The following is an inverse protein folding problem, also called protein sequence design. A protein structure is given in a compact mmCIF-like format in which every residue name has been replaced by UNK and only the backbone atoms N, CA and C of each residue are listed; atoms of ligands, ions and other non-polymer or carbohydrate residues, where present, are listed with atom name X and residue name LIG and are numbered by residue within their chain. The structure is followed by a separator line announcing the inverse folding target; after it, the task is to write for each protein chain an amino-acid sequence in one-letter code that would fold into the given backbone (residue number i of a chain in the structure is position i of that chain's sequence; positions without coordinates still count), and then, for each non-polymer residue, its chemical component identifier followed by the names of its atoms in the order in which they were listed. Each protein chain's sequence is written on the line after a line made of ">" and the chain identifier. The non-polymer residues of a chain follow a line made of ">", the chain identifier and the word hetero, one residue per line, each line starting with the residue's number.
data_IF_495465104281
#
_entry.id   IF_495465104281
#
_cell.length_a   1.000
_cell.length_b   1.000
_cell.length_c   1.000
_cell.angle_alpha   90.00
_cell.angle_beta   90.00
_cell.angle_gamma   90.00
#
_symmetry.space_group_name_H-M   'P 1'
#
loop_
_entity.id
_entity.type
_entity.pdbx_description
1 polymer ?
#
# COMPACT_ATOMS: atom_id res chain seq x y z
N UNK A 1 11.00 5.99 -7.17
CA UNK A 1 10.40 5.33 -7.57
C UNK A 1 8.61 5.25 -7.47
N UNK A 2 7.72 5.75 -8.58
CA UNK A 2 6.40 6.10 -8.30
C UNK A 2 5.86 4.76 -8.83
N UNK A 3 5.20 4.10 -7.96
CA UNK A 3 4.78 2.76 -8.16
C UNK A 3 2.50 3.39 -8.26
N UNK A 4 2.78 4.40 -9.85
CA UNK A 4 1.32 4.39 -10.22
C UNK A 4 0.25 3.60 -10.53
N UNK A 5 -0.55 3.94 -10.66
CA UNK A 5 -2.15 2.78 -11.26
C UNK A 5 -1.47 2.15 -12.83
N UNK A 6 -1.05 2.90 -13.50
CA UNK A 6 -0.91 2.48 -14.92
C UNK A 6 1.09 2.21 -15.21
N UNK A 7 1.27 2.72 -14.84
CA UNK A 7 3.13 2.22 -14.57
C UNK A 7 4.39 2.42 -13.61
N UNK A 8 5.09 2.07 -13.41
CA UNK A 8 6.32 2.53 -12.20
C UNK A 8 6.77 3.36 -13.03
N UNK A 9 6.87 4.76 -12.46
CA UNK A 9 7.63 5.66 -13.13
C UNK A 9 9.01 6.24 -12.14
N UNK A 10 10.54 5.76 -12.83
CA UNK A 10 11.84 6.04 -11.94
C UNK A 10 12.60 7.06 -12.38
N UNK A 11 13.20 8.11 -11.32
CA UNK A 11 13.95 9.12 -11.76
C UNK A 11 15.86 8.55 -11.18
N UNK A 12 16.18 8.89 -11.92
CA UNK A 12 17.67 9.11 -11.03
C UNK A 12 18.41 10.37 -11.39
N UNK A 13 18.98 10.98 -10.18
CA UNK A 13 19.58 12.22 -9.79
C UNK A 13 20.92 12.18 -9.28
N UNK A 14 21.95 13.22 -9.86
CA UNK A 14 22.98 13.43 -8.80
C UNK A 14 22.48 13.73 -7.72
N UNK A 15 23.61 14.22 -6.62
CA UNK A 15 23.55 15.40 -5.76
C UNK A 15 22.98 16.45 -5.94
N UNK A 16 23.21 17.21 -6.80
CA UNK A 16 23.56 18.86 -7.03
C UNK A 16 21.63 18.27 -8.01
N UNK A 17 21.19 17.73 -7.87
CA UNK A 17 19.85 17.82 -8.48
C UNK A 17 19.82 17.56 -9.87
N UNK A 18 20.43 16.91 -10.64
CA UNK A 18 20.96 16.69 -12.25
C UNK A 18 19.83 15.77 -12.25
N UNK A 19 19.12 15.91 -13.23
CA UNK A 19 18.37 14.25 -13.86
C UNK A 19 19.04 13.52 -14.68
N UNK A 20 19.81 12.27 -14.38
CA UNK A 20 20.20 11.36 -15.57
C UNK A 20 19.34 10.49 -16.16
N UNK A 21 18.48 10.00 -15.26
CA UNK A 21 17.11 9.31 -15.93
C UNK A 21 16.07 9.72 -15.76
N UNK A 22 15.14 9.64 -16.67
CA UNK A 22 13.96 9.06 -16.61
C UNK A 22 13.31 8.12 -17.06
N UNK A 23 12.30 7.06 -16.76
CA UNK A 23 11.46 6.31 -17.43
C UNK A 23 10.45 5.26 -16.82
N UNK A 24 9.70 5.37 -17.77
CA UNK A 24 8.33 4.64 -17.17
C UNK A 24 8.21 3.52 -17.83
N UNK A 25 7.56 2.89 -16.52
CA UNK A 25 7.35 1.20 -17.70
C UNK A 25 5.52 0.74 -17.02
N UNK A 26 4.95 0.89 -18.13
CA UNK A 26 3.46 0.61 -17.82
C UNK A 26 3.37 -1.10 -17.21
N UNK A 27 2.23 -1.51 -16.62
CA UNK A 27 1.73 -2.70 -16.06
C UNK A 27 0.38 -3.07 -16.23
N UNK A 28 -0.46 -4.15 -16.59
CA UNK A 28 -1.43 -4.53 -16.65
C UNK A 28 -2.26 -3.86 -15.78
N UNK A 29 -3.74 -3.30 -15.71
CA UNK A 29 -4.35 -3.54 -14.25
C UNK A 29 -5.86 -4.32 -15.39
N UNK A 30 -6.19 -5.19 -14.36
CA UNK A 30 -7.14 -6.57 -14.53
C UNK A 30 -8.54 -5.80 -14.25
N UNK A 31 -9.58 -6.23 -14.79
CA UNK A 31 -11.23 -5.86 -14.48
C UNK A 31 -11.70 -7.20 -15.17
N UNK A 32 -11.49 -8.29 -13.88
CA UNK A 32 -11.59 -9.64 -13.87
C UNK A 32 -13.21 -9.76 -14.18
N UNK A 33 -14.06 -9.01 -13.08
CA UNK A 33 -15.43 -8.64 -12.99
C UNK A 33 -15.85 -7.69 -12.95
N UNK A 34 -17.33 -7.54 -13.01
CA UNK A 34 -18.00 -5.47 -12.67
C UNK A 34 -17.40 -5.14 -11.20
N UNK A 35 -17.17 -4.38 -11.41
CA UNK A 35 -16.58 -3.53 -9.93
C UNK A 35 -14.73 -3.94 -9.37
N UNK A 36 -14.51 -5.11 -10.02
CA UNK A 36 -13.19 -5.72 -9.77
C UNK A 36 -12.18 -5.11 -10.36
N UNK A 37 -11.08 -4.43 -9.85
CA UNK A 37 -9.95 -3.63 -10.55
C UNK A 37 -8.65 -3.96 -9.60
N UNK A 38 -8.03 -5.25 -10.31
CA UNK A 38 -6.82 -5.72 -9.33
C UNK A 38 -5.45 -5.79 -10.15
N UNK A 39 -4.43 -5.56 -9.38
CA UNK A 39 -3.20 -5.53 -9.90
C UNK A 39 -2.26 -6.61 -9.55
N UNK A 40 -0.90 -7.37 -10.26
CA UNK A 40 -0.35 -8.05 -9.83
C UNK A 40 0.85 -7.74 -9.06
N UNK A 41 0.87 -7.72 -7.69
CA UNK A 41 1.98 -6.54 -7.06
C UNK A 41 3.83 -7.17 -7.90
N UNK A 42 3.69 -8.24 -8.52
CA UNK A 42 4.96 -8.84 -8.78
C UNK A 42 5.09 -8.12 -9.76
N UNK A 43 4.68 -7.09 -10.77
CA UNK A 43 4.60 -6.67 -12.07
C UNK A 43 5.12 -5.43 -11.77
N UNK A 44 4.78 -4.76 -10.17
CA UNK A 44 5.72 -3.31 -10.07
C UNK A 44 6.90 -3.72 -9.22
N UNK A 45 7.43 -4.77 -9.13
CA UNK A 45 8.74 -5.26 -8.59
C UNK A 45 9.72 -5.49 -10.01
N UNK A 46 9.13 -6.28 -10.62
CA UNK A 46 9.56 -6.10 -12.11
C UNK A 46 9.91 -4.65 -13.01
N UNK A 47 9.03 -4.54 -13.20
CA UNK A 47 9.00 -2.82 -13.26
C UNK A 47 10.18 -2.06 -12.48
N UNK A 48 10.49 -2.16 -11.22
CA UNK A 48 11.04 -1.46 -10.56
C UNK A 48 12.44 -2.01 -10.50
N UNK A 49 13.00 -3.36 -10.71
CA UNK A 49 14.16 -4.00 -10.89
C UNK A 49 14.23 -3.49 -12.13
N UNK A 50 13.70 -3.58 -13.53
CA UNK A 50 14.28 -3.28 -14.88
C UNK A 50 14.58 -1.34 -14.56
N UNK A 51 13.66 -1.09 -13.92
CA UNK A 51 14.44 0.75 -14.34
C UNK A 51 15.76 0.95 -13.27
N UNK A 52 15.85 -0.12 -12.09
CA UNK A 52 16.99 -0.17 -11.28
C UNK A 52 18.20 -0.41 -12.48
N UNK A 53 18.15 -1.69 -13.08
CA UNK A 53 19.35 -1.60 -13.59
C UNK A 53 19.27 -1.03 -14.55
N UNK A 54 18.32 -0.03 -15.76
CA UNK A 54 19.03 0.93 -16.71
C UNK A 54 19.42 2.05 -15.31
N UNK A 55 19.18 2.24 -14.25
CA UNK A 55 19.67 3.71 -13.14
C UNK A 55 20.73 3.01 -12.96
N UNK A 56 21.50 1.84 -13.13
CA UNK A 56 22.72 1.49 -12.83
C UNK A 56 23.72 2.16 -13.53
N UNK A 57 23.21 1.26 -15.02
CA UNK A 57 23.67 1.90 -16.64
C UNK A 57 23.86 3.50 -16.52
N UNK A 58 22.96 4.16 -16.42
CA UNK A 58 23.02 5.84 -16.82
C UNK A 58 23.84 6.40 -15.39
N UNK A 59 24.05 5.42 -14.24
CA UNK A 59 24.71 6.26 -12.87
C UNK A 59 26.72 6.08 -13.83
N UNK A 60 26.68 5.46 -14.90
CA UNK A 60 27.89 5.29 -15.26
C UNK A 60 29.43 5.09 -14.20
N UNK A 61 29.10 4.48 -13.50
CA UNK A 61 29.80 3.70 -12.32
C UNK A 61 29.83 4.38 -11.23
N UNK A 62 29.16 5.90 -11.06
CA UNK A 62 28.77 6.33 -9.92
C UNK A 62 27.66 5.34 -8.88
N UNK A 63 27.88 5.48 -7.25
CA UNK A 63 27.26 4.93 -6.72
C UNK A 63 25.86 5.48 -6.37
N UNK A 64 24.77 4.85 -6.79
CA UNK A 64 23.48 4.81 -6.20
C UNK A 64 23.38 5.33 -4.61
N UNK A 65 23.17 6.06 -4.01
CA UNK A 65 23.24 5.85 -2.84
C UNK A 65 22.19 5.55 -2.04
N UNK A 66 20.80 5.69 -2.76
CA UNK A 66 19.73 5.88 -1.99
C UNK A 66 18.63 5.59 -2.97
N UNK A 67 17.66 4.83 -2.65
CA UNK A 67 16.12 4.64 -3.12
C UNK A 67 15.22 5.19 -2.62
N UNK A 68 14.22 5.82 -2.86
CA UNK A 68 12.67 6.22 -2.10
C UNK A 68 11.79 5.50 -3.65
N UNK A 69 10.62 5.60 -2.69
CA UNK A 69 9.73 4.48 -2.96
C UNK A 69 8.49 5.18 -2.56
N UNK A 70 7.56 5.70 -3.64
CA UNK A 70 5.87 6.65 -3.47
C UNK A 70 5.07 5.28 -4.12
N UNK A 71 3.92 5.88 -3.61
CA UNK A 71 2.71 4.75 -4.77
C UNK A 71 1.82 5.22 -5.02
N UNK A 72 0.96 4.65 -5.44
CA UNK A 72 -0.91 5.16 -5.43
C UNK A 72 -1.40 4.66 -3.82
N UNK A 73 -2.20 5.41 -3.20
CA UNK A 73 -2.65 5.32 -1.72
C UNK A 73 -4.35 4.47 -2.04
N UNK A 74 -4.83 3.62 -1.17
CA UNK A 74 -6.21 2.76 -1.03
C UNK A 74 -6.11 1.71 -2.11
N UNK A 75 -4.51 1.22 -2.38
CA UNK A 75 -4.33 -0.20 -2.72
C UNK A 75 -4.38 -1.07 -1.72
N UNK A 76 -4.48 -2.42 -1.74
CA UNK A 76 -3.76 -2.73 -0.46
C UNK A 76 -3.59 -4.38 -0.93
N UNK A 77 -2.49 -4.83 -0.42
CA UNK A 77 -1.78 -5.98 -0.41
C UNK A 77 -1.79 -6.68 0.75
N UNK A 78 -2.42 -8.13 1.04
CA UNK A 78 -2.63 -8.89 1.76
C UNK A 78 -1.27 -9.76 1.58
N UNK A 79 -0.60 -9.81 2.50
CA UNK A 79 0.82 -10.94 2.22
C UNK A 79 0.58 -11.61 3.86
N UNK A 80 1.20 -12.91 3.70
CA UNK A 80 1.33 -14.07 4.39
C UNK A 80 2.75 -14.34 5.63
N UNK A 81 3.28 -14.73 6.26
CA UNK A 81 4.12 -14.59 7.21
C UNK A 81 5.54 -14.50 6.24
N UNK A 82 5.74 -15.00 4.99
CA UNK A 82 6.80 -15.51 4.14
C UNK A 82 6.68 -14.10 3.15
N UNK A 83 5.77 -12.98 3.24
CA UNK A 83 5.68 -11.68 2.44
C UNK A 83 4.90 -12.18 1.42
N UNK A 84 4.85 -13.44 0.94
CA UNK A 84 3.72 -13.55 -0.64
C UNK A 84 2.69 -13.23 -0.25
N UNK A 85 2.41 -12.29 -1.58
CA UNK A 85 0.87 -11.91 -1.56
C UNK A 85 -0.51 -12.70 -1.83
N UNK A 86 -1.40 -12.99 -0.91
CA UNK A 86 -2.31 -13.87 -0.69
C UNK A 86 -3.14 -14.24 -1.86
N UNK A 87 -3.37 -12.49 -2.44
CA UNK A 87 -4.34 -12.47 -3.89
C UNK A 87 -3.96 -11.04 -4.63
N UNK A 88 -4.21 -11.35 -5.95
CA UNK A 88 -3.99 -9.55 -6.37
C UNK A 88 -4.33 -8.52 -5.72
N UNK A 89 -3.41 -6.81 -5.69
CA UNK A 89 -3.16 -5.98 -4.80
C UNK A 89 -4.39 -5.75 -4.93
N UNK A 90 -5.92 -5.40 -4.15
CA UNK A 90 -7.21 -4.41 -4.76
C UNK A 90 -6.70 -2.71 -4.63
N UNK A 91 -7.50 -2.72 -5.82
CA UNK A 91 -6.36 -1.24 -6.22
C UNK A 91 -7.86 -0.29 -5.74
N UNK A 92 -7.61 1.13 -5.68
CA UNK A 92 -8.62 2.14 -5.22
C UNK A 92 -9.38 2.16 -5.90
N UNK A 93 -9.83 1.79 -7.60
CA UNK A 93 -10.94 2.14 -8.14
C UNK A 93 -11.76 0.51 -8.01
N UNK A 94 -11.58 -0.12 -7.09
CA UNK A 94 -11.99 -1.65 -6.88
C UNK A 94 -13.49 -1.77 -6.03
N UNK A 95 -14.78 -1.85 -6.37
CA UNK A 95 -15.69 -1.16 -5.67
C UNK A 95 -16.74 -2.59 -4.95
N UNK A 96 -15.58 -3.60 -5.11
CA UNK A 96 -16.14 -4.89 -4.76
C UNK A 96 -16.49 -5.17 -3.46
N UNK A 97 -15.96 -4.38 -2.59
CA UNK A 97 -16.40 -3.88 -1.04
C UNK A 97 -17.07 -2.55 -0.71
N UNK A 98 -18.03 -2.71 -1.74
CA UNK A 98 -19.15 -1.20 -1.46
C UNK A 98 -19.99 -2.07 -0.64
N UNK A 99 -20.28 -3.03 -0.37
CA UNK A 99 -21.31 -3.99 1.21
C UNK A 99 -20.82 -4.09 2.45
N UNK A 100 -19.64 -4.14 2.13
CA UNK A 100 -18.70 -4.34 3.42
C UNK A 100 -18.66 -2.96 4.07
N UNK A 101 -17.85 -1.81 3.16
CA UNK A 101 -18.19 -0.36 3.53
C UNK A 101 -19.58 0.32 4.14
N UNK A 102 -20.45 -0.26 3.19
CA UNK A 102 -22.16 -0.11 4.22
C UNK A 102 -22.48 -0.83 5.14
N UNK A 103 -22.12 -2.09 5.63
CA UNK A 103 -21.91 -2.54 7.36
C UNK A 103 -21.59 -1.72 7.98
N UNK A 104 -19.66 -1.34 7.82
CA UNK A 104 -18.82 -0.53 8.69
C UNK A 104 -19.78 0.79 9.13
N UNK A 105 -20.52 1.30 7.78
CA UNK A 105 -21.12 2.74 8.38
C UNK A 105 -22.28 2.32 8.78
N UNK A 106 -22.65 1.36 9.66
CA UNK A 106 -24.07 1.28 10.18
C UNK A 106 -22.90 0.82 11.45
N UNK A 107 -21.56 0.44 11.75
CA UNK A 107 -21.41 -0.67 12.74
C UNK A 107 -20.60 0.28 13.60
N UNK A 108 -19.96 1.61 12.73
CA UNK A 108 -19.16 2.67 13.50
C UNK A 108 -19.52 3.70 14.20
N UNK A 109 -19.47 3.80 15.71
CA UNK A 109 -20.20 5.12 15.76
C UNK A 109 -20.27 6.79 15.51
N UNK A 110 -20.63 7.25 15.46
CA UNK A 110 -20.36 8.86 15.07
C UNK A 110 -19.77 9.54 15.85
N UNK A 111 -19.95 9.24 17.44
CA UNK A 111 -18.57 9.66 18.05
C UNK A 111 -17.36 9.11 18.06
N UNK A 112 -16.93 8.21 18.13
CA UNK A 112 -15.94 7.35 17.14
C UNK A 112 -15.38 7.83 16.25
N UNK A 113 -16.26 7.73 15.39
CA UNK A 113 -15.84 8.82 13.52
C UNK A 113 -15.08 10.26 13.79
N UNK A 114 -15.92 11.24 14.51
CA UNK A 114 -15.67 12.14 14.99
C UNK A 114 -14.69 12.26 15.95
N UNK A 115 -13.71 11.21 16.36
CA UNK A 115 -12.49 11.20 17.43
C UNK A 115 -11.58 10.82 16.21
N UNK A 116 -11.90 9.82 15.66
CA UNK A 116 -10.72 9.51 14.89
C UNK A 116 -10.39 9.85 13.57
N UNK A 117 -10.99 10.84 12.60
CA UNK A 117 -11.25 11.77 11.45
C UNK A 117 -11.70 12.86 11.52
N UNK A 118 -12.15 13.14 12.63
CA UNK A 118 -11.95 15.13 12.79
C UNK A 118 -13.72 15.44 12.07
N UNK A 119 -13.78 14.51 11.50
CA UNK A 119 -15.89 14.20 10.68
C UNK A 119 -16.56 12.89 10.99
N UNK A 120 -17.85 13.36 10.67
CA UNK A 120 -18.53 12.07 10.25
C UNK A 120 -18.37 11.44 9.53
N UNK A 121 -16.87 10.82 9.17
CA UNK A 121 -16.52 9.51 8.10
C UNK A 121 -17.76 8.86 7.42
N UNK A 122 -17.43 8.92 6.06
CA UNK A 122 -17.96 7.77 5.65
C UNK A 122 -17.53 6.46 5.14
N UNK A 123 -17.05 5.18 5.87
CA UNK A 123 -16.22 4.25 4.76
C UNK A 123 -16.70 4.11 3.54
N UNK A 124 -15.87 4.19 2.28
CA UNK A 124 -15.95 3.57 1.19
C UNK A 124 -15.42 2.16 0.86
N UNK A 125 -15.82 1.85 -0.81
CA UNK A 125 -15.01 0.77 -0.95
C UNK A 125 -13.89 0.63 -0.98
N UNK A 126 -13.18 1.56 -1.12
CA UNK A 126 -11.71 1.72 -1.14
C UNK A 126 -10.92 2.11 0.27
N UNK A 127 -11.65 2.43 1.44
CA UNK A 127 -11.01 1.91 2.58
C UNK A 127 -10.65 0.68 3.23
N UNK A 128 -9.42 0.97 3.81
CA UNK A 128 -8.52 -0.41 4.39
C UNK A 128 -9.39 -1.21 5.55
N UNK A 129 -10.14 -0.94 6.13
CA UNK A 129 -11.40 -1.29 7.28
C UNK A 129 -12.69 -1.90 6.27
N UNK A 130 -12.82 -1.76 4.83
CA UNK A 130 -13.70 -2.10 4.14
C UNK A 130 -13.25 -3.27 3.49
N UNK A 131 -11.58 -3.61 3.07
CA UNK A 131 -11.45 -4.22 2.48
C UNK A 131 -10.89 -5.88 3.21
N UNK A 132 -10.74 -5.31 4.50
CA UNK A 132 -10.13 -6.57 5.74
C UNK A 132 -11.49 -6.93 5.49
N UNK A 133 -12.75 -6.10 6.08
CA UNK A 133 -14.20 -6.52 6.57
C UNK A 133 -14.42 -7.67 4.98
N UNK A 134 -14.32 -7.08 3.88
CA UNK A 134 -14.82 -8.22 2.99
C UNK A 134 -14.14 -9.28 2.59
N UNK A 135 -12.60 -9.31 3.03
CA UNK A 135 -11.84 -10.56 3.04
C UNK A 135 -12.13 -11.27 4.44
N UNK A 136 -12.84 -10.99 5.52
CA UNK A 136 -13.10 -11.62 6.53
C UNK A 136 -14.04 -12.26 6.52
N UNK A 137 -15.36 -12.02 5.59
CA UNK A 137 -16.36 -12.26 5.53
C UNK A 137 -16.42 -13.43 4.07
N UNK A 138 -15.86 -12.58 3.24
CA UNK A 138 -15.88 -13.81 2.04
C UNK A 138 -14.60 -14.68 1.99
N UNK A 139 -13.75 -14.40 2.62
CA UNK A 139 -12.16 -15.47 2.42
C UNK A 139 -11.89 -15.77 3.67
N UNK A 140 -12.31 -15.93 4.62
CA UNK A 140 -11.53 -16.04 6.13
C UNK A 140 -10.56 -16.58 6.18
N UNK A 141 -10.24 -17.80 5.15
CA UNK A 141 -8.85 -18.86 5.07
C UNK A 141 -7.42 -17.45 4.89
N UNK A 142 -7.91 -16.98 3.98
CA UNK A 142 -6.86 -15.94 3.43
C UNK A 142 -6.69 -14.79 4.43
N UNK A 143 -7.54 -14.27 5.12
CA UNK A 143 -7.27 -13.53 6.64
C UNK A 143 -6.76 -14.46 7.48
N UNK A 144 -6.82 -15.57 7.96
CA UNK A 144 -6.01 -16.13 8.75
C UNK A 144 -4.72 -16.33 8.68
N UNK A 145 -4.41 -16.62 7.12
CA UNK A 145 -2.73 -16.43 6.98
C UNK A 145 -2.16 -15.39 6.55
N UNK A 146 -2.91 -14.07 6.49
CA UNK A 146 -2.84 -12.84 6.40
C UNK A 146 -1.78 -12.41 7.60
N UNK A 147 -0.58 -11.77 7.04
CA UNK A 147 0.55 -11.55 8.75
C UNK A 147 0.96 -10.23 8.24
N UNK A 148 0.92 -9.46 6.64
CA UNK A 148 0.27 -7.81 7.15
C UNK A 148 -0.27 -7.37 6.04
N UNK A 149 -1.03 -6.09 6.21
CA UNK A 149 -1.99 -5.52 4.72
C UNK A 149 -0.85 -4.23 4.62
N UNK A 150 -0.26 -4.24 3.70
CA UNK A 150 0.40 -3.44 3.00
C UNK A 150 -0.16 -2.36 1.90
N UNK A 151 0.42 -1.75 1.62
CA UNK A 151 0.02 -0.66 0.84
C UNK A 151 1.08 -1.10 -0.55
N UNK A 152 0.93 -0.05 -1.67
CA UNK A 152 1.92 -0.35 -2.67
C UNK A 152 3.50 -0.61 -2.27
N UNK A 153 3.96 0.62 -2.36
CA UNK A 153 5.32 1.09 -2.37
C UNK A 153 5.69 -0.19 -1.00
N UNK A 154 4.44 -0.22 0.49
CA UNK A 154 5.49 -1.27 1.71
C UNK A 154 5.46 -2.80 1.09
N UNK A 155 4.54 -3.33 0.67
CA UNK A 155 5.19 -4.57 -0.09
C UNK A 155 6.23 -4.49 -1.26
N UNK A 156 6.27 -3.50 -1.67
CA UNK A 156 7.79 -3.40 -2.67
C UNK A 156 8.86 -3.41 -1.88
N UNK A 157 8.85 -2.61 -0.72
CA UNK A 157 10.03 -2.04 0.19
C UNK A 157 10.13 -3.49 1.23
N UNK A 158 9.15 -4.32 1.48
CA UNK A 158 9.19 -5.84 2.02
C UNK A 158 10.26 -6.56 0.71
N UNK A 159 9.35 -6.70 -0.38
CA UNK A 159 10.33 -7.65 -1.13
C UNK A 159 11.70 -7.21 -1.52
N UNK A 160 12.33 -5.84 -1.42
CA UNK A 160 13.23 -5.57 -1.44
C UNK A 160 14.44 -5.37 -0.61
N UNK A 161 13.95 -5.60 0.55
CA UNK A 161 14.72 -5.57 1.75
C UNK A 161 14.68 -6.10 2.73
N UNK A 162 13.69 -6.90 2.90
CA UNK A 162 12.96 -7.99 3.85
C UNK A 162 12.30 -7.01 5.16
N UNK A 163 12.68 -5.97 4.99
CA UNK A 163 12.02 -5.21 5.95
C UNK A 163 10.10 -4.59 5.93
N UNK A 164 9.35 -4.30 7.13
CA UNK A 164 8.16 -3.84 6.65
C UNK A 164 8.32 -2.41 7.37
N UNK A 165 7.69 -1.66 6.45
CA UNK A 165 7.66 -0.30 7.35
C UNK A 165 6.08 0.15 6.64
N UNK A 166 5.61 1.03 7.38
CA UNK A 166 4.53 2.41 6.59
C UNK A 166 4.97 3.54 6.81
N UNK A 167 4.02 4.76 6.41
CA UNK A 167 3.93 6.25 6.92
C UNK A 167 2.93 6.88 6.74
N UNK A 168 2.56 7.64 7.55
CA UNK A 168 1.38 8.04 8.22
C UNK A 168 1.02 8.63 6.79
N UNK A 169 1.38 9.26 6.08
CA UNK A 169 0.69 9.92 4.35
C UNK A 169 0.58 8.60 3.32
N UNK A 170 1.15 7.99 3.47
CA UNK A 170 0.38 7.12 2.75
C UNK A 170 -1.10 5.96 3.31
N UNK A 171 -0.76 5.91 4.40
CA UNK A 171 -1.88 5.67 5.26
C UNK A 171 -2.89 6.16 5.04
N UNK A 172 -3.53 6.45 4.46
CA UNK A 172 -4.48 7.62 4.31
C UNK A 172 -5.94 7.25 4.91
N UNK A 173 -6.62 8.05 5.89
CA UNK A 173 -7.72 7.62 6.32
C UNK A 173 -7.25 6.36 7.77
N UNK A 174 -5.99 5.89 7.62
CA UNK A 174 -5.75 4.99 8.53
C UNK A 174 -4.94 6.12 9.90
N UNK A 175 -4.58 7.11 9.36
CA UNK A 175 -3.94 7.76 10.55
C UNK A 175 -5.05 9.15 11.13
N UNK A 176 -4.71 9.28 12.80
CA UNK A 176 -5.09 10.50 12.83
C UNK A 176 -4.22 11.96 12.34
N UNK A 177 -4.41 13.59 12.76
CA UNK A 177 -3.46 14.43 12.73
C UNK A 177 -1.77 14.35 13.59
N UNK A 178 -2.15 13.57 14.07
CA UNK A 178 -0.39 13.32 14.93
C UNK A 178 0.01 11.90 14.12
N UNK A 179 -0.27 11.63 13.28
CA UNK A 179 0.47 10.55 12.35
C UNK A 179 0.01 9.26 13.13
N UNK A 180 -0.53 8.90 14.09
CA UNK A 180 -0.55 7.94 15.09
C UNK A 180 -1.78 7.10 14.27
N UNK A 181 -1.95 5.55 13.70
CA UNK A 181 -3.02 5.11 13.83
C UNK A 181 -4.41 5.14 14.60
N UNK A 182 -5.15 5.29 13.40
CA UNK A 182 -6.65 5.07 14.53
C UNK A 182 -7.05 4.47 14.99
N UNK A 183 -6.41 3.34 16.18
CA UNK A 183 -6.01 2.37 16.46
C UNK A 183 -7.66 1.74 17.33
N UNK A 184 -8.44 2.72 17.70
CA UNK A 184 -9.64 2.57 18.40
C UNK A 184 -10.85 1.90 17.01
N UNK A 185 -10.95 2.65 16.16
CA UNK A 185 -11.50 2.06 14.75
C UNK A 185 -10.90 0.84 14.36
N UNK A 186 -9.55 0.34 14.67
CA UNK A 186 -9.09 -0.57 13.94
C UNK A 186 -9.65 -2.23 14.50
N UNK A 187 -10.04 -1.36 16.23
CA UNK A 187 -10.35 -3.10 16.73
C UNK A 187 -12.14 -3.63 17.11
N UNK A 188 -12.21 -2.69 16.01
CA UNK A 188 -13.57 -3.24 15.55
C UNK A 188 -13.72 -4.24 14.35
N UNK A 189 -12.08 -4.93 14.10
CA UNK A 189 -12.18 -6.21 13.14
C UNK A 189 -10.99 -6.65 13.76
N UNK A 190 -11.72 -8.12 14.50
CA UNK A 190 -10.37 -8.75 15.20
C UNK A 190 -9.23 -8.91 14.39
N UNK A 191 -8.34 -8.83 15.23
CA UNK A 191 -6.58 -8.98 14.65
C UNK A 191 -6.17 -7.81 13.53
N UNK A 192 -7.06 -6.92 13.27
CA UNK A 192 -6.35 -5.67 12.11
C UNK A 192 -5.25 -5.25 12.58
N UNK A 193 -5.27 -4.96 14.17
CA UNK A 193 -4.62 -3.62 14.53
C UNK A 193 -2.75 -4.26 14.50
N UNK A 194 -3.22 -5.62 14.50
CA UNK A 194 -1.87 -6.45 14.47
C UNK A 194 -0.89 -6.81 13.62
N UNK A 195 -1.88 -6.69 12.16
CA UNK A 195 -1.42 -6.64 10.77
C UNK A 195 -1.42 -5.21 10.58
N UNK A 196 -0.76 -4.65 10.37
CA UNK A 196 -0.80 -3.10 10.16
C UNK A 196 0.78 -2.80 10.39
N UNK A 197 1.76 -2.49 9.68
CA UNK A 197 3.38 -2.07 9.74
C UNK A 197 3.58 -1.46 10.76
N UNK A 198 4.76 -1.27 11.23
CA UNK A 198 4.56 0.03 12.08
C UNK A 198 5.16 1.61 11.35
N UNK A 199 4.91 2.42 11.77
CA UNK A 199 4.52 3.58 10.82
C UNK A 199 5.80 4.39 11.16
N UNK A 200 6.38 5.10 10.62
CA UNK A 200 8.25 5.80 10.20
C UNK A 200 8.27 6.74 9.47
N UNK A 201 8.56 7.76 9.90
CA UNK A 201 8.48 8.66 9.36
C UNK A 201 9.22 8.52 7.60
N UNK A 202 8.82 9.72 6.53
CA UNK A 202 8.78 9.37 5.31
C UNK A 202 10.20 9.42 4.85
N UNK A 203 11.12 9.95 5.84
CA UNK A 203 12.61 10.27 5.24
C UNK A 203 13.26 8.80 6.00
N UNK A 204 12.56 8.00 6.68
CA UNK A 204 13.26 7.01 7.33
C UNK A 204 14.06 6.13 6.36
N UNK A 205 15.29 5.45 6.84
CA UNK A 205 16.12 4.63 6.33
C UNK A 205 15.64 3.35 6.60
N UNK A 206 14.73 2.49 5.88
CA UNK A 206 14.34 1.27 6.23
C UNK A 206 14.94 0.39 5.89
N UNK A 207 15.86 0.14 5.19
CA UNK A 207 16.09 -1.12 5.00
C UNK A 207 17.49 -1.42 3.89
N UNK A 208 18.36 -2.04 3.42
CA UNK A 208 18.81 -2.06 2.67
C UNK A 208 19.06 -3.43 1.09
N UNK A 209 19.34 -2.81 0.21
CA UNK A 209 19.13 -4.38 -0.80
C UNK A 209 19.95 -4.70 -1.41
#
# INVERSE_FOLDING_TARGET
>A
MDVGTTSVKGALYTLDGNRLLLKSLPYPTLRPRAGWVEQDPAEWLAAIRAICAEAQAAAGGGKIVALGLTSQVNTHVFVDGAGNALLPAITWQDQRCASAAAKLDRAIPVDLRAACWGSDFKPDASFLMSRVQWLVDEHPNLWQRTHWVLAPKDYCLLQLTGEVAADPISSVRMTDERGEYVSAAFGLIDGLAERLPALQPIEAVVGTV
#
